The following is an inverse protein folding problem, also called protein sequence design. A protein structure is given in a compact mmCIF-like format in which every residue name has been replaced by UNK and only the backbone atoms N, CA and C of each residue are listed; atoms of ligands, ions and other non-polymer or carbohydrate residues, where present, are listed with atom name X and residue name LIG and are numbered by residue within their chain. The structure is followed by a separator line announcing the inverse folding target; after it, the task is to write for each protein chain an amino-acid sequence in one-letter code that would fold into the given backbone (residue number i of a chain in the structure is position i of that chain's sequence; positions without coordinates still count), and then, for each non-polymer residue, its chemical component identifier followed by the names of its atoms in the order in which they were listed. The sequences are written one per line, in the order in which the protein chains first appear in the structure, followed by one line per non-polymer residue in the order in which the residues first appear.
data_IF_150950549493
#
_entry.id   IF_150950549493
#
_cell.length_a   1.000
_cell.length_b   1.000
_cell.length_c   1.000
_cell.angle_alpha   90.00
_cell.angle_beta   90.00
_cell.angle_gamma   90.00
#
_symmetry.space_group_name_H-M   'P 1'
#
loop_
_entity.id
_entity.type
_entity.pdbx_description
1 polymer ?
#
# COMPACT_ATOMS: atom_id res chain seq x y z
N UNK A 1 27.50 22.29 -13.86
CA UNK A 1 27.49 21.30 -12.14
C UNK A 1 26.95 20.26 -12.63
N UNK A 2 26.30 18.75 -11.97
CA UNK A 2 25.81 17.87 -12.07
C UNK A 2 24.21 18.04 -11.73
N UNK A 3 22.63 18.24 -12.52
CA UNK A 3 21.86 18.31 -11.77
C UNK A 3 21.59 17.18 -10.81
N UNK A 4 21.18 18.14 -9.92
CA UNK A 4 20.95 17.55 -7.90
C UNK A 4 20.06 16.04 -8.20
N UNK A 5 19.08 16.28 -9.36
CA UNK A 5 18.05 15.06 -9.73
C UNK A 5 18.67 13.77 -10.39
N UNK A 6 19.72 14.07 -10.56
CA UNK A 6 20.61 12.75 -11.02
C UNK A 6 21.89 11.88 -10.30
N UNK A 7 21.77 12.67 -9.20
CA UNK A 7 22.08 12.17 -7.68
C UNK A 7 21.14 10.68 -7.25
N UNK A 8 21.45 9.68 -6.92
CA UNK A 8 20.94 8.50 -7.14
C UNK A 8 20.12 8.75 -5.53
N UNK A 9 20.80 9.43 -4.62
CA UNK A 9 19.96 9.68 -3.12
C UNK A 9 19.10 10.70 -3.34
N UNK A 10 18.75 11.13 -4.07
CA UNK A 10 17.64 12.36 -4.48
C UNK A 10 16.54 11.72 -5.01
N UNK A 11 17.10 10.82 -6.11
CA UNK A 11 16.40 9.95 -6.77
C UNK A 11 15.18 9.11 -6.10
N UNK A 12 15.76 8.29 -5.33
CA UNK A 12 15.64 7.34 -4.08
C UNK A 12 14.37 7.86 -3.53
N UNK A 13 14.64 9.27 -3.03
CA UNK A 13 13.91 9.93 -2.28
C UNK A 13 12.41 10.35 -3.34
N UNK A 14 13.29 10.81 -3.99
CA UNK A 14 11.52 11.44 -5.31
C UNK A 14 10.91 10.75 -5.99
N UNK A 15 11.45 9.79 -6.68
CA UNK A 15 10.86 8.79 -7.46
C UNK A 15 9.98 7.55 -6.42
N UNK A 16 9.97 7.88 -4.97
CA UNK A 16 9.42 6.99 -4.42
C UNK A 16 8.30 7.94 -3.66
N UNK A 17 8.02 9.14 -3.58
CA UNK A 17 7.10 10.26 -3.55
C UNK A 17 5.90 10.14 -4.85
N UNK A 18 6.20 10.17 -5.80
CA UNK A 18 5.86 10.11 -7.20
C UNK A 18 5.14 9.05 -7.09
N UNK A 19 5.84 7.72 -7.08
CA UNK A 19 5.29 6.73 -6.75
C UNK A 19 3.84 6.53 -5.62
N UNK A 20 4.12 7.14 -4.28
CA UNK A 20 3.01 7.42 -3.77
C UNK A 20 1.98 8.08 -3.98
N UNK A 21 2.37 9.35 -4.72
CA UNK A 21 0.86 9.87 -5.69
C UNK A 21 0.33 9.77 -6.51
N UNK A 22 0.83 8.75 -7.48
CA UNK A 22 0.10 7.48 -8.05
C UNK A 22 -0.70 6.21 -7.95
N UNK A 23 -0.09 5.98 -7.03
CA UNK A 23 -0.78 4.81 -6.17
C UNK A 23 -1.93 5.47 -5.28
N UNK A 24 -1.87 6.41 -4.81
CA UNK A 24 -3.06 7.41 -3.57
C UNK A 24 -4.42 7.56 -5.01
N UNK A 25 -3.91 8.22 -5.85
CA UNK A 25 -4.76 8.68 -6.67
C UNK A 25 -5.92 7.28 -7.46
N UNK A 26 -5.02 6.19 -8.29
CA UNK A 26 -5.49 4.86 -8.56
C UNK A 26 -6.34 3.73 -7.12
N UNK A 27 -6.10 4.45 -5.89
CA UNK A 27 -6.54 3.49 -4.88
C UNK A 27 -7.51 4.69 -4.12
N UNK A 28 -8.27 6.25 -4.54
CA UNK A 28 -9.10 7.03 -4.68
C UNK A 28 -10.30 6.58 -5.46
N UNK A 29 -9.84 6.34 -6.44
CA UNK A 29 -10.55 5.83 -7.82
C UNK A 29 -11.26 4.74 -7.52
N UNK A 30 -10.57 3.29 -6.96
CA UNK A 30 -11.28 2.12 -6.41
C UNK A 30 -11.86 2.57 -5.36
N UNK A 31 -11.82 3.44 -4.13
CA UNK A 31 -12.90 3.43 -3.01
C UNK A 31 -13.72 4.21 -3.69
N UNK A 32 -13.62 5.04 -4.52
CA UNK A 32 -14.90 6.34 -4.99
C UNK A 32 -16.02 4.95 -5.60
N UNK A 33 -15.67 4.70 -6.33
CA UNK A 33 -16.05 3.51 -7.04
C UNK A 33 -16.86 2.29 -6.19
N UNK A 34 -16.46 1.64 -5.44
CA UNK A 34 -16.87 1.12 -3.98
C UNK A 34 -17.88 1.44 -3.19
N UNK A 35 -17.72 2.87 -2.92
CA UNK A 35 -19.04 3.80 -2.46
C UNK A 35 -20.18 3.96 -3.30
N UNK A 36 -19.64 4.44 -5.06
CA UNK A 36 -20.98 4.26 -5.62
C UNK A 36 -21.70 2.79 -5.93
N UNK A 37 -20.81 1.65 -5.45
CA UNK A 37 -21.71 0.41 -5.48
C UNK A 37 -22.50 -0.05 -4.22
N UNK A 38 -22.17 0.27 -2.98
CA UNK A 38 -22.53 0.58 -1.54
C UNK A 38 -23.89 1.70 -1.81
N UNK A 39 -23.55 2.73 -2.86
CA UNK A 39 -24.60 3.08 -2.31
C UNK A 39 -26.17 2.85 -3.33
N UNK A 40 -25.57 2.71 -4.57
CA UNK A 40 -26.56 1.45 -5.17
C UNK A 40 -27.24 0.79 -4.47
N UNK A 41 -26.35 -0.33 -3.78
CA UNK A 41 -27.15 -1.47 -2.80
C UNK A 41 -27.76 -0.92 -1.49
N UNK A 42 -27.71 0.27 -1.14
CA UNK A 42 -28.23 0.35 0.09
C UNK A 42 -29.32 0.78 -0.31
N UNK A 43 -30.15 1.38 -1.46
CA UNK A 43 -31.10 1.78 -1.95
C UNK A 43 -32.10 0.69 -2.02
N UNK A 44 -31.79 -0.52 -2.06
CA UNK A 44 -32.20 -1.96 -2.13
C UNK A 44 -32.13 -2.17 -0.56
N UNK A 45 -31.87 -1.42 0.32
CA UNK A 45 -31.91 -3.00 1.57
C UNK A 45 -30.53 -3.47 2.33
N UNK A 46 -29.47 -3.61 1.24
CA UNK A 46 -28.39 -4.24 1.33
C UNK A 46 -27.14 -3.21 1.94
N UNK A 47 -26.76 -3.78 3.19
CA UNK A 47 -26.14 -3.21 3.70
C UNK A 47 -24.47 -4.27 3.78
N UNK A 48 -24.64 -5.11 3.36
CA UNK A 48 -23.31 -5.91 3.31
C UNK A 48 -22.13 -5.35 2.89
N UNK A 49 -21.91 -4.54 1.96
CA UNK A 49 -20.62 -4.04 1.79
C UNK A 49 -20.16 -2.98 2.89
N UNK A 50 -20.74 -2.08 3.68
CA UNK A 50 -20.68 -1.54 4.33
C UNK A 50 -19.75 -1.28 5.36
N UNK A 51 -19.68 -2.48 6.19
CA UNK A 51 -18.45 -2.76 6.88
C UNK A 51 -16.66 -2.67 6.38
N UNK A 52 -17.22 -3.46 4.85
CA UNK A 52 -15.83 -3.64 4.21
C UNK A 52 -15.81 -2.01 3.77
N UNK A 53 -16.40 -1.20 3.24
CA UNK A 53 -15.93 0.12 3.08
C UNK A 53 -15.61 0.80 4.12
N UNK A 54 -16.54 0.90 5.00
CA UNK A 54 -15.95 1.64 6.52
C UNK A 54 -14.37 1.19 6.66
N UNK A 55 -14.16 0.05 6.80
CA UNK A 55 -12.69 -0.34 7.12
C UNK A 55 -11.67 0.18 6.39
N UNK A 56 -11.95 -0.10 4.71
CA UNK A 56 -11.09 0.06 3.74
C UNK A 56 -10.68 1.96 4.25
N UNK A 57 -12.03 2.73 4.01
CA UNK A 57 -11.90 3.88 4.22
C UNK A 57 -11.15 4.48 5.50
N UNK A 58 -11.40 4.16 6.69
CA UNK A 58 -10.81 4.98 7.90
C UNK A 58 -9.19 4.52 7.74
N UNK A 59 -8.60 2.79 7.41
CA UNK A 59 -7.61 2.75 6.94
C UNK A 59 -6.58 3.17 6.06
N UNK A 60 -7.41 4.06 4.90
CA UNK A 60 -6.39 4.48 3.76
C UNK A 60 -6.89 6.19 4.36
N UNK A 61 -7.51 6.89 5.10
CA UNK A 61 -7.43 8.04 4.97
C UNK A 61 -6.58 7.94 6.01
N UNK A 62 -5.97 6.95 7.11
CA UNK A 62 -5.49 6.78 8.02
C UNK A 62 -4.01 6.84 7.07
N UNK A 63 -3.53 5.94 6.27
CA UNK A 63 -2.73 5.74 5.62
C UNK A 63 -2.22 6.88 4.78
N UNK A 64 -3.08 7.52 4.09
CA UNK A 64 -2.62 8.35 2.68
C UNK A 64 -2.57 9.89 3.57
N UNK A 65 -3.26 10.10 4.32
CA UNK A 65 -2.75 11.23 5.22
C UNK A 65 -1.41 11.17 6.09
N UNK A 66 -1.04 10.44 6.54
CA UNK A 66 0.47 10.48 7.17
C UNK A 66 1.66 10.38 6.03
N UNK A 67 1.61 9.19 5.41
CA UNK A 67 2.33 9.14 4.09
C UNK A 67 2.31 10.45 3.18
N UNK A 68 1.35 11.19 3.07
CA UNK A 68 1.36 12.72 2.53
C UNK A 68 1.97 13.11 3.61
N UNK A 69 1.87 13.70 4.22
CA UNK A 69 2.42 14.72 5.53
C UNK A 69 3.82 14.18 5.56
N UNK A 70 4.75 12.93 5.71
CA UNK A 70 5.82 12.50 5.44
C UNK A 70 6.13 13.11 3.86
N UNK A 71 5.62 12.87 2.76
CA UNK A 71 5.94 13.29 1.58
C UNK A 71 6.31 14.68 1.00
N UNK A 72 5.66 15.13 1.82
CA UNK A 72 5.50 16.66 1.60
C UNK A 72 6.86 17.24 2.01
N UNK A 73 7.25 17.21 3.30
CA UNK A 73 8.45 17.52 4.10
C UNK A 73 9.52 17.29 3.37
N UNK A 74 9.62 15.83 2.93
CA UNK A 74 10.88 15.21 2.31
C UNK A 74 11.22 16.20 0.80
N UNK A 75 9.78 16.23 -0.08
CA UNK A 75 9.92 16.92 -1.02
C UNK A 75 10.56 18.62 -0.41
N UNK A 76 10.14 19.17 0.38
CA UNK A 76 10.62 20.41 1.11
C UNK A 76 11.96 20.33 1.35
N UNK A 77 12.57 19.35 2.18
CA UNK A 77 14.01 18.47 2.21
C UNK A 77 14.52 18.62 1.28
N UNK A 78 14.11 18.44 -0.53
CA UNK A 78 14.99 17.78 -1.23
C UNK A 78 15.34 19.08 -1.83
N UNK A 79 14.60 20.36 -2.03
CA UNK A 79 15.03 21.48 -2.31
C UNK A 79 15.85 22.25 -1.80
N UNK A 80 16.65 21.69 -0.46
CA UNK A 80 17.51 22.40 0.52
C UNK A 80 17.26 23.53 0.80
N UNK A 81 18.28 24.76 1.34
CA UNK A 81 17.92 25.53 1.87
C UNK A 81 16.46 26.73 1.01
N UNK A 82 16.68 26.60 -0.73
CA UNK A 82 15.39 27.25 -0.96
C UNK A 82 14.30 26.70 -0.48
N UNK A 83 14.12 25.31 -0.14
CA UNK A 83 13.00 24.34 0.34
C UNK A 83 12.53 25.34 1.99
N UNK A 84 13.07 25.83 2.52
CA UNK A 84 12.69 26.67 3.82
C UNK A 84 12.25 27.65 3.28
N UNK A 85 12.06 28.37 2.06
CA UNK A 85 11.51 30.05 1.66
C UNK A 85 10.11 29.63 1.86
N UNK A 86 9.36 30.47 1.84
CA UNK A 86 8.02 30.55 1.29
C UNK A 86 7.39 30.63 -0.13
N UNK A 87 8.56 31.39 -0.29
CA UNK A 87 8.07 31.20 -2.10
C UNK A 87 8.59 29.53 -3.08
N UNK A 88 8.53 28.84 -1.86
CA UNK A 88 8.57 27.23 -2.88
C UNK A 88 7.47 26.30 -2.54
N UNK A 89 6.61 27.35 -2.19
CA UNK A 89 4.91 27.04 -1.66
C UNK A 89 5.08 25.45 -0.54
N UNK A 90 6.29 24.71 -0.11
CA UNK A 90 6.07 23.83 0.58
C UNK A 90 5.90 24.02 2.04
N UNK A 91 6.38 25.21 2.32
CA UNK A 91 5.84 25.92 3.92
C UNK A 91 4.19 25.97 4.09
N UNK A 92 3.51 26.50 3.30
CA UNK A 92 2.15 26.82 3.39
C UNK A 92 1.42 25.15 2.82
N UNK A 93 1.66 24.58 1.64
CA UNK A 93 1.34 23.35 1.39
C UNK A 93 1.13 22.09 3.01
N UNK A 94 2.35 22.33 3.40
CA UNK A 94 2.73 21.40 4.55
C UNK A 94 1.70 21.91 5.69
N UNK A 95 1.36 22.93 5.79
CA UNK A 95 0.92 23.54 7.36
C UNK A 95 -0.70 23.63 6.77
N UNK A 96 -1.37 23.28 5.60
CA UNK A 96 -2.63 23.45 5.19
C UNK A 96 -2.89 22.05 4.79
N UNK A 97 -1.90 20.84 4.61
CA UNK A 97 -2.23 19.81 4.72
C UNK A 97 -2.18 19.19 6.46
N UNK A 98 -1.31 19.58 7.25
CA UNK A 98 -1.11 18.80 8.35
C UNK A 98 -2.63 18.61 9.47
N UNK A 99 -3.50 18.87 9.05
CA UNK A 99 -4.67 18.50 10.08
C UNK A 99 -5.36 18.01 9.40
N UNK A 100 -4.99 16.66 8.51
CA UNK A 100 -5.36 15.62 7.60
C UNK A 100 -5.37 14.49 8.59
N UNK A 101 -4.23 14.28 9.37
CA UNK A 101 -3.71 13.67 10.09
C UNK A 101 -5.29 13.22 11.36
N UNK A 102 -5.95 14.18 11.45
CA UNK A 102 -6.33 14.25 12.92
C UNK A 102 -7.76 14.58 12.80
N UNK A 103 -8.30 15.56 11.68
CA UNK A 103 -9.89 15.93 11.59
C UNK A 103 -10.19 14.30 10.54
N UNK A 104 -11.90 14.38 10.79
CA UNK A 104 -12.65 13.34 10.31
C UNK A 104 -12.19 11.98 11.11
N UNK A 105 -11.21 12.28 11.90
CA UNK A 105 -11.06 11.30 12.67
C UNK A 105 -9.98 10.57 13.12
N UNK A 106 -8.90 10.86 14.56
CA UNK A 106 -8.05 10.60 14.69
C UNK A 106 -6.74 9.30 14.14
N UNK A 107 -5.95 9.16 13.25
CA UNK A 107 -4.83 8.23 12.33
C UNK A 107 -4.94 7.24 13.59
N UNK A 108 -4.30 7.47 14.63
CA UNK A 108 -4.64 5.94 15.83
C UNK A 108 -5.95 5.39 15.97
N UNK A 109 -7.12 6.31 15.87
CA UNK A 109 -8.47 5.51 16.19
C UNK A 109 -8.65 5.15 14.99
N UNK A 110 -8.72 5.86 13.76
CA UNK A 110 -9.15 5.17 13.02
C UNK A 110 -8.50 3.37 12.29
N UNK A 111 -6.99 3.80 12.67
CA UNK A 111 -6.25 2.34 12.69
C UNK A 111 -6.84 1.32 13.49
N UNK A 112 -7.32 1.86 14.72
CA UNK A 112 -7.80 0.60 15.17
C UNK A 112 -9.13 0.67 15.15
N UNK A 113 -9.95 0.91 14.44
CA UNK A 113 -11.71 0.35 14.13
C UNK A 113 -11.27 -0.56 12.60
N UNK A 114 -10.06 -0.39 12.04
CA UNK A 114 -9.76 -1.10 11.00
C UNK A 114 -9.08 -2.85 11.73
N UNK A 115 -8.16 -2.10 12.44
CA UNK A 115 -7.96 -3.51 13.30
C UNK A 115 -9.00 -4.66 13.92
N UNK A 116 -9.36 -3.72 14.40
CA UNK A 116 -10.84 -4.69 14.76
C UNK A 116 -11.94 -5.55 13.80
N UNK A 117 -11.95 -4.93 12.68
CA UNK A 117 -12.67 -5.23 11.65
C UNK A 117 -11.81 -6.77 10.91
N UNK A 118 -10.60 -6.32 10.90
CA UNK A 118 -9.51 -7.17 10.20
C UNK A 118 -9.51 -8.50 11.49
N UNK A 119 -9.53 -8.53 12.41
CA UNK A 119 -9.72 -9.46 13.80
C UNK A 119 -10.87 -9.97 13.94
N UNK A 120 -12.16 -9.77 13.55
CA UNK A 120 -13.65 -10.08 13.40
C UNK A 120 -13.51 -10.72 12.36
N UNK A 121 -13.04 -10.40 10.81
CA UNK A 121 -13.33 -11.40 9.61
C UNK A 121 -12.37 -12.68 10.42
N UNK A 122 -10.90 -12.58 10.54
CA UNK A 122 -10.15 -13.77 11.00
C UNK A 122 -10.60 -14.50 11.71
N UNK A 123 -11.38 -14.12 12.50
CA UNK A 123 -12.33 -15.42 13.80
C UNK A 123 -13.24 -15.73 12.87
N UNK A 124 -14.25 -15.19 12.18
CA UNK A 124 -14.89 -15.48 11.27
C UNK A 124 -14.58 -16.58 10.46
N UNK A 125 -13.54 -16.23 9.48
CA UNK A 125 -12.92 -17.12 8.86
C UNK A 125 -12.57 -18.68 9.46
N UNK A 126 -12.16 -18.43 10.09
CA UNK A 126 -11.40 -19.85 11.44
C UNK A 126 -12.85 -20.09 11.81
N UNK A 127 -13.94 -19.82 12.73
CA UNK A 127 -14.45 -20.66 13.32
C UNK A 127 -15.21 -21.25 12.04
N UNK A 128 -15.53 -20.69 10.75
CA UNK A 128 -16.40 -21.50 9.62
C UNK A 128 -15.87 -22.49 8.84
N UNK A 129 -14.14 -22.52 9.07
CA UNK A 129 -13.17 -23.68 8.67
C UNK A 129 -13.72 -24.62 9.76
N UNK A 130 -13.86 -24.77 10.79
CA UNK A 130 -13.71 -25.98 11.98
C UNK A 130 -15.51 -26.58 11.68
N UNK A 131 -16.02 -25.62 11.01
CA UNK A 131 -17.35 -26.26 11.19
C UNK A 131 -17.45 -27.18 9.80
N UNK A 132 -16.61 -27.13 8.96
CA UNK A 132 -16.54 -27.95 7.45
C UNK A 132 -17.80 -27.32 6.29
N UNK A 133 -17.92 -25.96 6.79
CA UNK A 133 -18.65 -25.22 5.63
C UNK A 133 -17.95 -24.38 4.99
N UNK A 134 -17.99 -24.87 3.67
CA UNK A 134 -17.70 -24.59 2.54
C UNK A 134 -17.74 -22.54 2.72
N UNK A 135 -16.67 -22.24 2.33
CA UNK A 135 -16.84 -20.40 2.18
C UNK A 135 -16.87 -20.20 1.00
N UNK A 136 -17.27 -20.75 0.46
CA UNK A 136 -18.00 -20.79 -1.11
C UNK A 136 -19.02 -19.46 -1.14
N UNK A 137 -19.01 -18.51 -2.35
CA UNK A 137 -19.28 -17.59 -2.24
C UNK A 137 -19.25 -16.29 -1.42
N UNK A 138 -17.81 -15.68 -1.14
CA UNK A 138 -17.39 -14.92 -0.69
C UNK A 138 -16.27 -14.25 -1.35
N UNK A 139 -15.12 -14.88 -2.35
CA UNK A 139 -14.59 -14.43 -3.08
C UNK A 139 -14.40 -13.46 -3.79
N UNK A 140 -15.35 -12.92 -4.50
CA UNK A 140 -15.13 -11.86 -5.38
C UNK A 140 -15.33 -10.68 -4.76
N UNK A 141 -15.99 -10.10 -3.28
CA UNK A 141 -16.15 -9.08 -2.82
C UNK A 141 -15.62 -8.70 -1.82
N UNK A 142 -14.50 -9.68 -1.24
CA UNK A 142 -13.74 -8.82 -0.46
C UNK A 142 -12.10 -9.99 -0.49
N UNK A 143 -11.14 -8.96 -0.61
CA UNK A 143 -9.91 -10.02 -0.91
C UNK A 143 -9.16 -9.77 0.26
N UNK A 144 -9.78 -9.29 1.38
CA UNK A 144 -8.76 -9.75 2.81
C UNK A 144 -9.67 -11.53 3.35
N UNK A 145 -10.23 -11.39 2.92
CA UNK A 145 -10.77 -12.91 3.51
C UNK A 145 -9.89 -13.95 2.11
N UNK A 146 -9.58 -13.42 1.10
CA UNK A 146 -8.94 -14.49 -0.25
C UNK A 146 -7.52 -14.45 0.80
N UNK A 147 -6.66 -13.48 0.85
CA UNK A 147 -5.42 -13.54 1.76
C UNK A 147 -5.38 -14.09 2.86
N UNK A 148 -6.13 -13.95 3.94
CA UNK A 148 -6.48 -14.53 5.59
C UNK A 148 -6.75 -16.35 4.88
N UNK A 149 -7.80 -16.89 4.17
CA UNK A 149 -7.62 -17.83 3.79
C UNK A 149 -6.36 -18.60 3.04
N UNK A 150 -5.88 -17.99 2.32
CA UNK A 150 -4.09 -18.46 1.43
C UNK A 150 -3.33 -18.31 2.88
N UNK A 151 -3.16 -17.57 3.97
CA UNK A 151 -2.13 -17.46 4.81
C UNK A 151 -2.60 -18.78 5.51
N UNK A 152 -3.69 -19.20 6.54
CA UNK A 152 -4.32 -20.06 6.77
C UNK A 152 -3.98 -21.42 5.87
N UNK A 153 -4.42 -21.13 4.44
CA UNK A 153 -3.43 -22.34 3.66
C UNK A 153 -2.52 -22.45 3.65
N UNK A 154 -1.19 -21.99 3.45
CA UNK A 154 0.08 -21.92 3.89
C UNK A 154 0.98 -21.18 5.15
N UNK A 155 0.86 -21.87 6.12
CA UNK A 155 1.52 -20.69 7.23
C UNK A 155 3.05 -20.94 7.60
N UNK A 156 3.63 -21.72 6.66
CA UNK A 156 4.82 -21.56 6.28
C UNK A 156 5.19 -21.30 5.10
N UNK A 157 4.99 -20.85 4.35
CA UNK A 157 4.69 -20.43 2.74
C UNK A 157 6.46 -19.62 2.56
N UNK A 158 7.07 -19.84 1.69
CA UNK A 158 7.84 -19.58 1.17
C UNK A 158 8.32 -18.17 0.08
N UNK A 159 8.95 -17.42 -0.17
CA UNK A 159 8.69 -16.62 -1.09
C UNK A 159 9.28 -17.71 -2.70
N UNK A 160 8.84 -17.20 -3.55
CA UNK A 160 9.18 -17.71 -4.98
C UNK A 160 9.68 -17.47 -5.55
N UNK A 161 10.58 -15.98 -5.08
CA UNK A 161 11.33 -14.99 -5.85
C UNK A 161 12.64 -15.99 -6.50
N UNK A 162 13.18 -16.05 -7.23
CA UNK A 162 14.53 -16.85 -7.69
C UNK A 162 15.62 -15.45 -8.27
N UNK A 163 14.84 -14.01 -9.04
CA UNK A 163 15.51 -13.47 -9.33
C UNK A 163 14.88 -11.87 -8.99
N UNK A 164 15.86 -10.97 -8.92
CA UNK A 164 15.30 -9.60 -8.88
C UNK A 164 13.66 -9.19 -10.30
N UNK A 165 14.40 -9.43 -11.64
CA UNK A 165 12.84 -9.20 -12.26
C UNK A 165 11.60 -9.99 -11.52
N UNK A 166 11.71 -11.04 -10.89
CA UNK A 166 10.50 -12.48 -10.50
C UNK A 166 9.72 -10.81 -9.79
N UNK A 167 10.33 -9.94 -8.85
CA UNK A 167 9.33 -8.57 -8.28
C UNK A 167 8.40 -7.84 -9.03
N UNK A 168 8.98 -7.58 -10.15
CA UNK A 168 8.09 -7.04 -11.51
C UNK A 168 6.78 -7.69 -11.80
N UNK A 169 6.75 -8.80 -11.02
CA UNK A 169 5.40 -9.22 -11.46
C UNK A 169 4.47 -9.09 -10.12
N UNK A 170 3.06 -8.60 -11.05
CA UNK A 170 2.29 -8.26 -9.79
C UNK A 170 1.38 -8.97 -8.77
N UNK A 171 0.80 -10.57 -9.44
CA UNK A 171 1.21 -11.99 -9.09
C UNK A 171 1.90 -12.24 -7.91
N UNK A 172 3.04 -11.54 -7.46
CA UNK A 172 4.29 -11.83 -6.81
C UNK A 172 4.34 -11.13 -5.81
N UNK A 173 4.05 -9.82 -6.13
CA UNK A 173 3.87 -8.69 -4.63
C UNK A 173 2.60 -8.61 -4.17
N UNK A 174 1.15 -9.24 -4.80
CA UNK A 174 0.35 -9.15 -4.15
C UNK A 174 0.34 -10.48 -3.26
N UNK A 175 1.36 -12.08 -3.51
CA UNK A 175 1.29 -12.84 -2.87
C UNK A 175 2.11 -12.61 -1.57
N UNK A 176 3.19 -11.53 -1.62
CA UNK A 176 3.93 -10.86 -0.62
C UNK A 176 3.36 -9.97 -0.01
N UNK A 177 2.62 -9.40 -0.36
CA UNK A 177 1.21 -8.30 0.65
C UNK A 177 0.58 -8.94 1.18
N UNK A 178 -0.14 -9.79 0.48
CA UNK A 178 -1.24 -10.43 1.04
C UNK A 178 -0.71 -11.91 2.14
N UNK A 179 0.57 -12.08 1.98
CA UNK A 179 0.75 -13.26 3.12
C UNK A 179 1.15 -11.98 4.49
N UNK A 180 1.96 -11.37 4.13
CA UNK A 180 2.41 -10.21 5.35
C UNK A 180 0.96 -9.70 6.34
N UNK A 181 0.39 -9.05 5.50
CA UNK A 181 -1.04 -8.66 6.24
C UNK A 181 -1.75 -9.75 6.76
N UNK A 182 -1.85 -10.73 6.29
CA UNK A 182 -2.76 -12.04 6.98
C UNK A 182 -2.14 -12.57 8.09
N UNK A 183 -0.43 -12.94 7.94
CA UNK A 183 0.53 -12.92 8.78
C UNK A 183 0.59 -12.11 10.28
N UNK A 184 0.47 -10.79 9.59
CA UNK A 184 -0.06 -9.95 10.92
C UNK A 184 -1.16 -9.49 11.85
N UNK A 185 -2.26 -9.87 10.80
CA UNK A 185 -3.58 -10.30 11.73
C UNK A 185 -3.59 -11.97 12.26
N UNK A 186 -3.09 -12.60 11.77
CA UNK A 186 -2.83 -13.54 12.73
C UNK A 186 -1.96 -13.44 13.74
N UNK A 187 -0.92 -13.06 14.13
CA UNK A 187 0.15 -12.66 14.92
C UNK A 187 -0.49 -11.88 16.40
N UNK A 188 -1.55 -10.72 15.51
CA UNK A 188 -1.48 -10.08 16.11
C UNK A 188 -3.30 -10.49 16.76
N UNK A 189 -3.88 -10.95 16.29
CA UNK A 189 -5.71 -12.07 17.04
C UNK A 189 -4.47 -12.81 17.70
N UNK A 190 -3.78 -13.78 17.07
CA UNK A 190 -2.94 -14.65 18.13
C UNK A 190 -2.38 -14.06 19.21
N UNK A 191 -1.72 -13.18 19.36
CA UNK A 191 -1.54 -12.20 20.89
C UNK A 191 -2.43 -11.40 21.50
N UNK A 192 -3.63 -11.19 21.18
CA UNK A 192 -4.85 -11.22 21.80
C UNK A 192 -5.80 -12.30 22.49
N UNK A 193 -5.41 -13.46 21.67
CA UNK A 193 -6.28 -14.45 21.79
C UNK A 193 -5.53 -15.62 22.21
N UNK A 194 -3.94 -15.66 22.56
CA UNK A 194 -3.42 -16.88 22.92
C UNK A 194 -3.01 -16.33 24.63
N UNK A 195 -4.00 -15.85 25.08
CA UNK A 195 -3.84 -15.73 26.53
C UNK A 195 -5.19 -17.22 26.46
N UNK A 196 -5.36 -17.57 25.61
CA UNK A 196 -6.78 -19.20 25.04
C UNK A 196 -5.94 -19.70 23.76
N UNK A 197 -4.83 -20.09 23.19
CA UNK A 197 -4.54 -21.18 22.77
C UNK A 197 -5.02 -21.50 20.83
N UNK A 198 -3.57 -21.07 19.98
CA UNK A 198 -3.03 -21.92 19.37
C UNK A 198 -3.78 -22.67 18.04
N UNK A 199 -3.45 -22.17 16.96
CA UNK A 199 -3.32 -22.11 15.32
C UNK A 199 -3.16 -23.64 14.41
N UNK A 200 -3.91 -23.85 13.31
CA UNK A 200 -2.98 -24.87 12.63
C UNK A 200 -3.94 -24.64 10.62
N UNK A 201 -2.72 -25.04 10.41
CA UNK A 201 -2.90 -25.64 8.70
C UNK A 201 -4.40 -25.89 7.47
N UNK A 202 -4.13 -25.68 6.22
CA UNK A 202 -3.35 -25.39 4.67
C UNK A 202 -4.97 -25.25 3.79
N UNK A 203 -4.66 -25.38 2.47
CA UNK A 203 -3.92 -24.97 1.09
C UNK A 203 -5.03 -24.38 -0.01
N UNK A 204 -4.83 -23.72 -1.24
CA UNK A 204 -4.26 -22.97 -2.12
C UNK A 204 -4.71 -21.56 -2.67
N UNK A 205 -5.00 -21.46 -4.15
CA UNK A 205 -4.05 -20.80 -5.30
C UNK A 205 -4.17 -19.43 -5.82
N UNK A 206 -4.24 -18.91 -7.37
CA UNK A 206 -4.52 -17.74 -7.88
C UNK A 206 -4.52 -17.74 -9.44
N UNK A 207 -4.99 -16.40 -9.98
CA UNK A 207 -5.55 -16.25 -11.52
C UNK A 207 -4.70 -15.09 -12.10
N UNK A 208 -4.53 -14.45 -13.57
CA UNK A 208 -3.75 -13.67 -13.74
C UNK A 208 -4.13 -12.19 -14.63
N UNK A 209 -3.32 -11.27 -15.42
CA UNK A 209 -3.33 -10.61 -16.60
C UNK A 209 -3.59 -9.45 -16.67
N UNK A 210 -3.39 -8.28 -17.73
CA UNK A 210 -2.58 -8.23 -18.80
C UNK A 210 -2.00 -6.72 -18.91
N UNK A 211 -1.70 -6.15 -20.22
CA UNK A 211 -1.15 -4.95 -20.79
C UNK A 211 -1.78 -4.01 -21.83
N UNK A 212 -1.40 -2.87 -21.72
CA UNK A 212 -1.49 -1.76 -22.36
C UNK A 212 -0.95 -0.71 -22.38
N UNK A 213 -1.17 0.79 -21.80
CA UNK A 213 -0.73 1.96 -21.21
C UNK A 213 -0.17 1.26 -20.10
N UNK A 214 0.57 0.10 -19.91
CA UNK A 214 0.74 0.15 -18.73
C UNK A 214 1.66 -0.04 -18.06
N UNK A 215 3.07 0.02 -19.35
CA UNK A 215 4.38 0.51 -19.08
C UNK A 215 4.95 1.14 -17.87
N UNK A 216 4.82 2.64 -18.30
CA UNK A 216 5.59 3.93 -16.90
C UNK A 216 4.47 3.97 -16.05
N UNK A 217 3.37 3.65 -15.80
CA UNK A 217 2.08 3.23 -14.49
C UNK A 217 2.79 1.85 -13.89
N UNK A 218 3.19 0.94 -14.28
CA UNK A 218 3.92 -0.09 -13.90
C UNK A 218 4.72 -0.60 -13.03
N UNK A 219 6.15 0.91 -13.98
CA UNK A 219 7.30 1.25 -13.75
C UNK A 219 6.90 1.79 -12.03
N UNK A 220 6.30 2.91 -12.45
CA UNK A 220 5.56 3.89 -10.86
C UNK A 220 5.03 2.87 -9.78
N UNK A 221 4.68 1.94 -10.56
CA UNK A 221 3.79 1.12 -8.99
C UNK A 221 4.45 -0.10 -8.61
N UNK A 222 5.63 -0.62 -8.99
CA UNK A 222 6.20 -1.76 -8.82
C UNK A 222 7.41 -0.60 -7.93
N UNK A 223 7.35 0.91 -8.35
CA UNK A 223 8.88 1.59 -7.47
C UNK A 223 7.94 1.59 -5.89
N UNK A 224 6.25 1.69 -5.91
CA UNK A 224 5.75 2.08 -4.64
C UNK A 224 5.55 0.92 -4.17
N UNK A 225 5.55 -0.38 -4.74
CA UNK A 225 5.24 -1.48 -4.23
C UNK A 225 6.99 -2.09 -3.74
N UNK A 226 7.75 -1.94 -4.16
CA UNK A 226 8.86 -2.92 -4.01
C UNK A 226 10.00 -1.58 -3.16
N UNK A 227 9.82 -0.79 -3.12
CA UNK A 227 10.23 0.58 -2.09
C UNK A 227 9.80 0.65 -0.56
N UNK A 228 8.38 0.37 -0.57
CA UNK A 228 7.46 0.13 0.59
C UNK A 228 7.93 -1.40 0.83
N UNK A 229 8.14 -2.29 0.20
CA UNK A 229 8.68 -3.92 1.12
C UNK A 229 10.68 -3.50 1.48
N UNK A 230 11.03 -3.06 0.65
CA UNK A 230 12.21 -2.38 1.64
C UNK A 230 12.01 -1.54 2.82
N UNK A 231 11.45 -0.46 3.27
CA UNK A 231 11.47 0.22 4.08
C UNK A 231 10.56 -1.06 4.85
N UNK A 232 9.75 -1.52 4.80
CA UNK A 232 9.13 -2.63 6.04
C UNK A 232 9.56 -3.98 6.26
N UNK A 233 11.59 -4.11 6.20
CA UNK A 233 11.53 -5.52 5.68
C UNK A 233 11.62 -6.19 6.84
N UNK A 234 11.82 -5.65 7.71
CA UNK A 234 12.20 -6.65 9.12
C UNK A 234 10.47 -7.88 9.28
N UNK A 235 9.19 -7.22 8.30
CA UNK A 235 8.33 -7.83 9.02
C UNK A 235 8.22 -9.40 7.58
N UNK A 236 8.45 -8.93 6.76
CA UNK A 236 9.13 -10.05 5.68
C UNK A 236 9.88 -10.98 5.97
N UNK A 237 10.85 -10.91 6.53
CA UNK A 237 12.09 -11.26 7.49
C UNK A 237 11.20 -12.52 8.49
N UNK A 238 11.06 -11.76 9.75
CA UNK A 238 10.52 -11.97 10.96
C UNK A 238 8.91 -13.58 10.62
N UNK A 239 8.27 -12.48 9.46
CA UNK A 239 7.40 -13.96 8.92
C UNK A 239 7.95 -14.90 8.11
N UNK A 240 9.39 -15.20 8.06
CA UNK A 240 10.15 -16.25 7.33
C UNK A 240 9.52 -16.55 5.89
N UNK A 241 9.22 -15.48 5.36
CA UNK A 241 8.80 -15.73 4.17
C UNK A 241 9.32 -15.37 2.76
N UNK A 242 10.19 -13.85 2.72
CA UNK A 242 11.71 -13.34 2.17
C UNK A 242 12.64 -14.26 3.51
N UNK A 243 13.52 -14.70 2.50
CA UNK A 243 15.22 -14.88 2.86
C UNK A 243 15.61 -13.32 2.66
N UNK A 244 16.83 -13.39 3.30
CA UNK A 244 18.09 -12.50 3.22
C UNK A 244 18.77 -12.23 2.06
N UNK A 245 18.66 -13.54 1.10
CA UNK A 245 18.80 -13.38 -0.21
C UNK A 245 18.11 -12.33 -1.50
N UNK A 246 16.34 -13.19 -1.08
CA UNK A 246 15.59 -12.16 -1.69
C UNK A 246 15.91 -11.06 -1.61
N UNK A 247 15.70 -10.60 0.25
CA UNK A 247 16.04 -9.63 0.66
C UNK A 247 17.07 -8.02 0.11
N UNK A 248 17.97 -8.91 -0.37
CA UNK A 248 19.21 -7.93 -1.35
C UNK A 248 18.63 -7.45 -3.03
N UNK A 249 17.96 -9.25 -3.40
CA UNK A 249 17.31 -8.87 -4.77
C UNK A 249 16.21 -8.25 -4.81
N UNK A 250 15.94 -7.56 -4.06
CA UNK A 250 14.57 -6.02 -3.80
C UNK A 250 15.64 -5.01 -3.92
N UNK A 251 16.37 -4.85 -3.12
CA UNK A 251 17.44 -3.73 -3.00
C UNK A 251 18.08 -2.82 -4.79
N UNK A 252 18.62 -4.32 -4.83
CA UNK A 252 19.14 -4.38 -6.61
C UNK A 252 17.72 -4.02 -7.38
N UNK A 253 16.72 -4.55 -7.54
CA UNK A 253 15.55 -4.19 -8.22
C UNK A 253 15.16 -3.05 -8.17
N UNK A 254 14.84 -2.23 -6.83
CA UNK A 254 14.38 -0.92 -6.38
C UNK A 254 15.25 0.17 -7.17
N UNK A 255 17.02 -0.15 -7.36
CA UNK A 255 17.96 0.82 -7.57
C UNK A 255 17.81 0.62 -9.41
N UNK A 256 17.25 -0.27 -9.91
CA UNK A 256 17.27 -0.40 -11.54
C UNK A 256 15.65 0.33 -11.67
N UNK A 257 14.68 -0.23 -11.08
CA UNK A 257 13.25 0.90 -11.15
C UNK A 257 13.52 2.45 -11.54
N UNK A 258 14.30 2.75 -9.86
CA UNK A 258 14.95 4.38 -9.88
C UNK A 258 15.53 5.08 -11.05
N UNK A 259 16.37 4.04 -11.77
CA UNK A 259 16.86 4.41 -12.92
C UNK A 259 16.21 4.27 -14.23
N UNK A 260 15.04 3.27 -14.30
CA UNK A 260 14.32 3.53 -15.07
C UNK A 260 12.82 4.70 -15.31
N UNK A 261 12.69 4.76 -13.91
CA UNK A 261 11.90 6.46 -13.79
C UNK A 261 12.54 7.61 -13.99
N UNK A 262 13.62 7.71 -13.95
CA UNK A 262 14.38 9.03 -14.10
C UNK A 262 14.28 9.68 -15.60
N UNK A 263 14.40 9.14 -16.79
CA UNK A 263 14.00 9.86 -18.00
C UNK A 263 12.23 10.79 -18.17
N UNK A 264 12.41 9.69 -17.54
CA UNK A 264 10.10 10.18 -17.52
C UNK A 264 9.69 10.90 -15.85
N UNK A 265 10.77 11.14 -15.18
CA UNK A 265 10.24 11.57 -14.06
C UNK A 265 9.59 13.47 -13.85
N UNK A 266 10.12 13.90 -14.95
CA UNK A 266 9.43 15.12 -14.54
C UNK A 266 8.10 15.27 -15.43
N UNK A 267 7.75 14.24 -16.68
CA UNK A 267 6.82 13.95 -17.71
C UNK A 267 5.94 13.43 -16.47
N UNK A 268 6.02 12.79 -15.29
CA UNK A 268 5.22 12.21 -14.66
C UNK A 268 4.63 13.29 -13.84
N UNK A 269 5.07 14.27 -13.63
CA UNK A 269 4.33 15.50 -12.57
C UNK A 269 3.78 16.57 -13.50
N UNK A 270 4.61 17.00 -14.84
CA UNK A 270 3.51 17.47 -15.50
C UNK A 270 2.71 17.03 -16.10
N UNK A 271 2.00 15.74 -16.08
CA UNK A 271 0.68 15.05 -16.19
C UNK A 271 -0.10 15.17 -15.26
N UNK A 272 -0.07 15.83 -14.29
CA UNK A 272 -0.41 16.51 -12.98
C UNK A 272 -1.60 17.48 -13.58
N UNK A 273 -1.06 18.27 -14.39
CA UNK A 273 -1.79 19.67 -14.88
C UNK A 273 -1.99 20.42 -14.03
N UNK A 274 -1.07 21.14 -13.18
CA UNK A 274 -1.08 21.88 -11.89
C UNK A 274 -0.35 22.85 -12.24
N UNK A 275 -1.20 24.29 -12.68
CA UNK A 275 -1.09 25.50 -13.11
C UNK A 275 -0.19 26.55 -12.45
N UNK A 276 0.73 26.76 -12.42
CA UNK A 276 1.53 27.59 -11.86
C UNK A 276 0.83 28.44 -10.64
N UNK A 277 -0.11 29.51 -10.17
CA UNK A 277 -0.73 29.89 -9.79
C UNK A 277 -1.73 28.80 -8.54
N UNK A 278 -1.76 27.61 -8.87
CA UNK A 278 -2.49 26.69 -8.28
C UNK A 278 -1.12 26.15 -7.15
N UNK A 279 0.18 25.95 -8.15
CA UNK A 279 1.47 25.43 -7.46
C UNK A 279 1.85 26.02 -6.51
N UNK A 280 1.78 27.94 -6.38
CA UNK A 280 2.22 29.01 -5.79
C UNK A 280 4.02 28.50 -5.83
N UNK A 281 4.78 28.75 -6.60
CA UNK A 281 6.17 28.08 -6.24
C UNK A 281 7.04 28.96 -7.46
N UNK A 282 7.83 29.15 -6.67
CA UNK A 282 9.00 29.93 -7.52
C UNK A 282 10.27 28.97 -7.74
N UNK A 283 9.93 27.57 -7.38
CA UNK A 283 10.70 26.33 -7.57
C UNK A 283 10.31 25.19 -7.97
N UNK A 284 8.95 25.16 -8.63
CA UNK A 284 8.10 23.99 -9.01
C UNK A 284 8.42 24.32 -10.30
#
# INVERSE_FOLDING_TARGET
ETPVLDYTMQQYRLFAVIAQAYAVYFTGEIITNLYKQYDAQSSSGDFSLLANLHASTSGLKSLVSAMTVDSIEDCRRACGGHGYSNFSGFTMFYQDYLPNPTWEGDNYLLTHQTARYLFKTYREVIHSKHQNKEFTLQYDTNPTIFYILRYLSNPNQKCTVTSPSDFMNPEVQLAIYGYRAANLIAQAVDQIDNHQKNSINEKRRILHNSPGLKKVLTSVCNLFALHTMEKELSEFLESEYLSPKQARMLRVQVSELIKEIRPNAVALVDAFNLPDYLLNSALG
#
